data_IF_076535780221
#
_entry.id   IF_076535780221
#
_cell.length_a   1.000
_cell.length_b   1.000
_cell.length_c   1.000
_cell.angle_alpha   90.00
_cell.angle_beta   90.00
_cell.angle_gamma   90.00
#
_symmetry.space_group_name_H-M   'P 1'
#
loop_
_entity.id
_entity.type
_entity.pdbx_description
1 polymer ?
#
# COMPACT_ATOMS: atom_id res chain seq x y z
N UNK A 1 -40.60 99.32 -25.41
CA UNK A 1 -41.91 100.20 -25.86
C UNK A 1 -42.91 99.84 -23.90
N UNK A 2 -42.74 101.07 -23.54
CA UNK A 2 -43.15 101.24 -22.15
C UNK A 2 -44.35 100.22 -21.23
N UNK A 3 -44.10 100.29 -20.25
CA UNK A 3 -45.37 100.56 -19.22
C UNK A 3 -46.59 99.52 -18.91
N UNK A 4 -46.69 99.38 -17.88
CA UNK A 4 -47.35 100.04 -16.39
C UNK A 4 -47.76 98.98 -15.54
N UNK A 5 -47.47 98.78 -14.45
CA UNK A 5 -48.53 98.86 -12.75
C UNK A 5 -49.48 98.54 -13.01
N UNK A 6 -50.44 98.10 -12.43
CA UNK A 6 -50.47 98.11 -10.54
C UNK A 6 -51.90 97.58 -10.41
N UNK A 7 -51.54 96.95 -8.86
CA UNK A 7 -52.73 97.06 -8.03
C UNK A 7 -53.77 96.32 -7.51
N UNK A 8 -53.88 95.83 -6.39
CA UNK A 8 -54.59 95.34 -5.65
C UNK A 8 -55.50 95.01 -4.57
N UNK A 9 -55.98 94.13 -3.67
CA UNK A 9 -56.72 94.00 -2.67
C UNK A 9 -58.65 94.33 -2.68
N UNK A 10 -59.18 92.96 -2.45
CA UNK A 10 -60.18 93.11 -1.05
C UNK A 10 -60.75 91.68 -0.94
N UNK A 11 -60.32 90.77 0.52
CA UNK A 11 -61.21 91.63 1.76
C UNK A 11 -62.54 90.50 1.10
N UNK A 12 -63.24 90.02 2.54
CA UNK A 12 -64.18 90.15 3.49
C UNK A 12 -64.62 88.30 3.97
N UNK A 13 -64.27 88.49 5.14
CA UNK A 13 -65.36 87.53 5.92
C UNK A 13 -66.25 86.31 5.86
N UNK A 14 -66.89 85.22 5.94
CA UNK A 14 -66.54 84.56 7.59
C UNK A 14 -67.79 84.38 8.11
N UNK A 15 -68.03 83.39 7.75
CA UNK A 15 -69.88 82.60 8.55
C UNK A 15 -68.94 81.48 9.32
N UNK A 16 -69.40 81.11 10.84
CA UNK A 16 -68.70 79.99 11.74
C UNK A 16 -70.42 79.59 12.59
N UNK A 17 -70.51 77.93 12.44
CA UNK A 17 -71.69 77.27 13.72
C UNK A 17 -71.79 75.95 12.97
N UNK A 18 -72.29 75.56 13.88
CA UNK A 18 -72.04 74.57 15.01
C UNK A 18 -71.53 72.95 15.06
N UNK A 19 -70.63 72.33 15.90
CA UNK A 19 -71.14 71.94 17.30
C UNK A 19 -71.09 70.55 17.17
N UNK A 20 -70.44 70.13 17.89
CA UNK A 20 -70.69 68.51 19.12
C UNK A 20 -69.62 67.19 18.43
N UNK A 21 -68.95 67.00 19.54
CA UNK A 21 -68.63 65.46 19.94
C UNK A 21 -68.21 64.47 18.94
N UNK A 22 -66.53 64.05 18.80
CA UNK A 22 -65.98 64.01 19.73
C UNK A 22 -65.41 62.60 19.72
N UNK A 23 -64.07 62.28 19.45
CA UNK A 23 -63.19 61.34 19.66
C UNK A 23 -61.94 61.92 19.38
N UNK A 24 -60.69 62.39 19.84
CA UNK A 24 -59.44 62.59 19.56
C UNK A 24 -58.63 61.03 20.69
N UNK A 25 -57.83 60.31 19.31
CA UNK A 25 -56.79 59.84 19.46
C UNK A 25 -55.58 60.42 18.35
N UNK A 26 -55.09 61.01 18.62
CA UNK A 26 -53.87 62.18 18.09
C UNK A 26 -52.79 60.06 17.63
N UNK A 27 -52.60 59.63 16.05
CA UNK A 27 -51.35 58.60 15.66
C UNK A 27 -50.77 59.28 15.12
N UNK A 28 -49.50 59.16 15.50
CA UNK A 28 -48.33 59.83 14.33
C UNK A 28 -47.92 59.19 13.40
N UNK A 29 -47.95 60.59 12.62
CA UNK A 29 -47.09 59.65 11.02
C UNK A 29 -45.62 58.98 11.29
N UNK A 30 -46.19 57.84 11.47
CA UNK A 30 -44.73 56.92 11.07
C UNK A 30 -44.54 56.59 9.64
N UNK A 31 -42.94 57.17 9.78
CA UNK A 31 -43.12 57.04 8.25
C UNK A 31 -42.78 55.50 7.52
N UNK A 32 -42.83 55.46 6.49
CA UNK A 32 -42.90 54.04 5.47
C UNK A 32 -41.40 53.50 5.16
N UNK A 33 -41.15 52.31 5.99
CA UNK A 33 -40.07 51.58 5.77
C UNK A 33 -39.80 51.46 4.35
N UNK A 34 -38.64 51.55 3.64
CA UNK A 34 -38.14 51.42 2.38
C UNK A 34 -37.90 49.35 2.81
N UNK A 35 -38.74 49.09 1.71
CA UNK A 35 -38.57 47.80 1.14
C UNK A 35 -37.08 47.50 0.70
N UNK A 36 -36.51 47.00 1.40
CA UNK A 36 -34.89 46.42 1.45
C UNK A 36 -35.11 45.15 0.45
N UNK A 37 -35.56 44.43 -0.68
CA UNK A 37 -35.81 43.52 -1.34
C UNK A 37 -34.42 42.54 -0.35
N UNK A 38 -35.11 41.42 0.03
CA UNK A 38 -34.64 40.48 0.41
C UNK A 38 -33.22 40.24 -0.35
N UNK A 39 -31.61 40.21 0.32
CA UNK A 39 -30.87 39.51 -0.75
C UNK A 39 -31.24 38.38 -0.54
N UNK A 40 -31.06 37.11 -1.57
CA UNK A 40 -31.10 35.88 -1.94
C UNK A 40 -30.09 35.38 -1.08
N UNK A 41 -30.20 34.69 0.07
CA UNK A 41 -29.21 34.14 0.91
C UNK A 41 -28.44 33.39 -0.06
N UNK A 42 -27.14 33.68 -0.21
CA UNK A 42 -26.78 32.66 -1.03
C UNK A 42 -26.37 31.03 -0.22
N UNK A 43 -27.38 29.95 -1.18
CA UNK A 43 -27.65 28.71 -0.27
C UNK A 43 -26.15 28.19 0.14
N UNK A 44 -25.82 27.98 1.56
CA UNK A 44 -24.69 27.51 2.35
C UNK A 44 -24.47 26.08 1.58
N UNK A 45 -23.25 25.95 0.72
CA UNK A 45 -23.33 24.41 0.06
C UNK A 45 -23.39 23.50 1.25
N UNK A 46 -24.61 22.51 1.63
CA UNK A 46 -24.24 21.63 2.67
C UNK A 46 -22.91 21.05 3.03
N UNK A 47 -21.87 21.87 4.45
CA UNK A 47 -20.76 21.41 4.51
C UNK A 47 -21.15 19.80 4.28
N UNK A 48 -19.39 19.28 3.98
CA UNK A 48 -19.09 18.02 3.16
C UNK A 48 -19.02 17.32 4.86
N UNK A 49 -19.65 15.75 4.82
CA UNK A 49 -19.64 15.05 6.13
C UNK A 49 -18.12 14.39 6.18
N UNK A 50 -17.68 14.81 7.52
CA UNK A 50 -16.44 14.24 8.26
C UNK A 50 -16.32 12.96 7.50
N UNK A 51 -14.90 12.73 6.91
CA UNK A 51 -14.62 11.50 6.64
C UNK A 51 -14.49 10.37 7.82
N UNK A 52 -14.63 9.36 7.04
CA UNK A 52 -15.03 8.30 8.06
C UNK A 52 -12.94 7.53 8.47
N UNK A 53 -13.26 6.74 9.46
CA UNK A 53 -12.19 6.88 10.04
C UNK A 53 -11.62 5.57 9.29
N UNK A 54 -10.02 5.30 9.41
CA UNK A 54 -9.55 4.21 9.30
C UNK A 54 -9.87 3.18 10.00
N UNK A 55 -9.52 3.20 11.36
CA UNK A 55 -10.21 1.82 12.20
C UNK A 55 -11.51 1.45 12.00
N UNK A 56 -12.89 2.33 11.85
CA UNK A 56 -13.91 2.23 11.26
C UNK A 56 -13.92 1.44 9.89
N UNK A 57 -13.37 1.70 9.04
CA UNK A 57 -13.17 1.26 7.83
C UNK A 57 -12.87 -0.28 7.70
N UNK A 58 -11.56 -0.01 8.72
CA UNK A 58 -10.65 -1.14 8.81
C UNK A 58 -11.62 -2.77 9.65
N UNK A 59 -12.51 -2.23 10.37
CA UNK A 59 -13.63 -2.88 11.34
C UNK A 59 -14.63 -3.50 10.70
N UNK A 60 -15.08 -2.93 9.22
CA UNK A 60 -16.42 -3.62 8.50
C UNK A 60 -15.58 -3.92 7.15
N UNK A 61 -13.85 -3.75 7.10
CA UNK A 61 -13.61 -4.77 6.18
C UNK A 61 -13.49 -6.22 5.64
N UNK A 62 -14.53 -6.62 4.77
CA UNK A 62 -14.08 -8.35 3.92
C UNK A 62 -13.09 -8.67 3.71
N UNK A 63 -12.66 -9.85 4.24
CA UNK A 63 -11.25 -10.56 3.68
C UNK A 63 -11.31 -10.60 1.81
N UNK A 64 -10.48 -10.29 1.04
CA UNK A 64 -10.91 -10.67 -0.19
C UNK A 64 -10.03 -11.84 -0.60
N UNK A 65 -8.62 -12.22 -0.15
CA UNK A 65 -8.09 -13.42 -0.58
C UNK A 65 -6.86 -12.95 0.52
N UNK A 66 -6.21 -14.69 -0.03
CA UNK A 66 -4.33 -14.82 0.51
C UNK A 66 -3.77 -14.89 -0.71
N UNK A 67 -3.04 -14.61 -1.07
CA UNK A 67 -1.81 -14.83 -2.15
C UNK A 67 -0.29 -15.21 -1.24
N UNK A 68 0.41 -16.08 -2.69
CA UNK A 68 1.95 -16.21 -1.59
C UNK A 68 2.81 -15.22 -2.45
N UNK A 69 3.35 -14.44 -1.75
CA UNK A 69 4.68 -13.75 -2.20
C UNK A 69 5.51 -14.25 -1.70
N UNK A 70 6.95 -13.98 -3.07
CA UNK A 70 8.45 -13.99 -2.80
C UNK A 70 8.84 -13.15 -2.80
N UNK A 71 9.95 -12.97 -1.99
CA UNK A 71 10.57 -11.34 -2.37
C UNK A 71 11.97 -12.40 -2.25
N UNK A 72 13.04 -11.44 -3.07
CA UNK A 72 14.65 -11.90 -2.97
C UNK A 72 14.80 -11.02 -2.63
N UNK A 73 16.30 -10.78 -1.55
CA UNK A 73 16.97 -10.33 -0.58
C UNK A 73 18.41 -10.77 -0.66
N UNK A 74 19.64 -9.98 -1.40
CA UNK A 74 21.01 -10.87 -1.12
C UNK A 74 21.05 -12.22 -1.70
N UNK A 75 19.73 -12.80 -2.42
CA UNK A 75 19.50 -14.05 -3.05
C UNK A 75 18.92 -15.27 -2.31
N UNK A 76 18.63 -14.73 -0.89
CA UNK A 76 17.72 -15.52 -0.40
C UNK A 76 16.38 -15.32 -0.39
N UNK A 77 15.36 -16.08 -0.80
CA UNK A 77 13.74 -15.99 -1.00
C UNK A 77 13.18 -16.25 0.29
N UNK A 78 13.26 -15.15 0.55
CA UNK A 78 11.70 -14.87 1.79
C UNK A 78 10.09 -15.22 1.11
N UNK A 79 9.80 -15.97 1.92
CA UNK A 79 8.09 -16.43 1.72
C UNK A 79 7.21 -16.11 2.74
N UNK A 80 6.14 -15.59 1.83
CA UNK A 80 5.24 -15.07 3.07
C UNK A 80 3.56 -14.81 2.62
N UNK A 81 2.43 -14.97 3.36
CA UNK A 81 1.60 -14.16 2.98
C UNK A 81 1.05 -13.23 2.73
N UNK A 82 0.39 -12.85 1.91
CA UNK A 82 0.17 -11.00 1.56
C UNK A 82 -1.95 -11.23 1.73
N UNK A 83 -2.11 -10.51 2.32
CA UNK A 83 -3.64 -10.97 2.65
C UNK A 83 -4.13 -9.30 2.34
N UNK A 84 -5.35 -9.92 1.78
CA UNK A 84 -5.97 -8.68 0.96
C UNK A 84 -7.50 -8.07 1.98
N UNK A 85 -8.13 -7.30 2.01
CA UNK A 85 -9.46 -6.69 2.21
C UNK A 85 -9.66 -5.17 2.21
N UNK A 86 -10.98 -5.39 1.94
CA UNK A 86 -11.44 -4.21 1.25
C UNK A 86 -12.65 -4.00 2.47
N UNK A 87 -13.50 -2.54 2.37
CA UNK A 87 -14.73 -2.03 2.99
C UNK A 87 -15.07 -1.11 1.90
N UNK A 88 -16.59 -1.09 1.62
CA UNK A 88 -17.18 -0.66 0.93
C UNK A 88 -18.53 0.38 1.56
N UNK A 89 -18.29 1.35 1.96
CA UNK A 89 -19.67 2.22 3.09
C UNK A 89 -20.53 3.35 1.72
N UNK A 90 -21.58 4.08 2.30
CA UNK A 90 -22.45 4.62 1.50
C UNK A 90 -21.25 6.36 1.05
N UNK A 91 -20.29 6.06 1.87
CA UNK A 91 -19.47 7.26 1.92
C UNK A 91 -17.91 6.95 1.58
N UNK A 92 -17.12 6.03 2.10
CA UNK A 92 -16.04 5.95 1.48
C UNK A 92 -15.75 4.14 0.77
N UNK A 93 -14.97 4.27 0.09
CA UNK A 93 -14.38 2.84 0.17
C UNK A 93 -12.89 2.85 0.75
N UNK A 94 -12.36 1.09 0.85
CA UNK A 94 -10.88 0.90 2.05
C UNK A 94 -10.57 -0.07 1.21
N UNK A 95 -9.19 0.17 0.95
CA UNK A 95 -8.77 -1.21 0.28
C UNK A 95 -7.46 -1.48 1.12
N UNK A 96 -7.21 -2.48 1.78
CA UNK A 96 -5.79 -2.80 2.61
C UNK A 96 -5.08 -3.84 2.02
N UNK A 97 -3.76 -3.85 2.02
CA UNK A 97 -2.75 -4.81 1.79
C UNK A 97 -1.98 -5.19 3.22
N UNK A 98 -1.79 -6.96 3.99
CA UNK A 98 -0.92 -6.61 4.74
C UNK A 98 -0.21 -8.23 4.61
N UNK A 99 1.64 -8.14 4.80
CA UNK A 99 2.08 -9.05 4.56
C UNK A 99 2.74 -9.53 5.72
N UNK A 100 2.75 -10.61 6.23
CA UNK A 100 3.39 -11.90 6.87
C UNK A 100 4.82 -12.32 6.55
N UNK A 101 5.69 -12.80 6.76
CA UNK A 101 6.60 -13.50 6.33
C UNK A 101 6.10 -15.40 6.94
N UNK A 102 6.74 -16.26 6.19
CA UNK A 102 6.39 -17.14 6.69
C UNK A 102 7.62 -17.83 6.84
N UNK A 103 8.59 -17.94 5.82
CA UNK A 103 9.83 -18.76 5.87
C UNK A 103 11.13 -17.42 5.01
N UNK A 104 12.42 -18.17 5.40
CA UNK A 104 13.28 -17.57 4.31
C UNK A 104 13.88 -19.42 3.91
N UNK A 105 14.33 -19.27 2.72
CA UNK A 105 15.35 -20.07 2.61
C UNK A 105 16.61 -20.03 2.38
N UNK A 106 17.40 -20.46 3.52
CA UNK A 106 18.81 -19.99 3.67
C UNK A 106 19.21 -21.29 3.39
N UNK A 107 19.47 -21.31 2.13
CA UNK A 107 20.39 -22.65 1.20
C UNK A 107 19.53 -23.56 1.16
N UNK A 108 19.94 -24.87 1.73
CA UNK A 108 18.96 -25.86 1.91
C UNK A 108 18.00 -25.73 3.07
N UNK A 109 18.22 -24.74 3.96
CA UNK A 109 17.23 -24.75 5.29
C UNK A 109 15.93 -23.88 5.12
N UNK A 110 14.93 -24.37 5.44
CA UNK A 110 13.82 -23.17 5.89
C UNK A 110 13.89 -22.80 7.11
N UNK A 111 13.94 -21.58 7.22
CA UNK A 111 14.28 -20.76 8.56
C UNK A 111 12.81 -20.42 8.42
N UNK A 112 11.90 -20.81 9.26
CA UNK A 112 10.54 -20.40 9.82
C UNK A 112 10.92 -18.67 10.46
N UNK A 113 10.10 -17.79 10.21
CA UNK A 113 10.21 -16.52 10.70
C UNK A 113 9.00 -16.79 12.05
N UNK A 114 9.83 -15.73 13.57
CA UNK A 114 9.05 -15.98 14.73
C UNK A 114 8.34 -14.18 15.42
N UNK A 115 7.82 -14.31 16.04
CA UNK A 115 7.06 -13.06 16.27
C UNK A 115 6.51 -11.85 15.49
N UNK A 116 6.96 -10.88 15.43
CA UNK A 116 6.19 -9.90 15.23
C UNK A 116 5.91 -10.60 13.23
N UNK A 117 7.61 -10.89 13.06
CA UNK A 117 7.40 -11.31 11.45
C UNK A 117 6.70 -12.02 10.72
N UNK A 118 6.14 -12.57 11.62
CA UNK A 118 4.97 -13.75 11.41
C UNK A 118 3.53 -13.43 11.48
N UNK A 119 3.50 -12.14 11.75
CA UNK A 119 2.00 -11.30 12.05
C UNK A 119 1.80 -10.33 11.37
N UNK A 120 0.53 -10.09 11.23
CA UNK A 120 -0.12 -9.01 10.69
C UNK A 120 -0.03 -8.24 10.88
N UNK A 121 0.61 -6.44 10.75
CA UNK A 121 0.71 -5.71 11.45
C UNK A 121 -0.44 -4.37 10.90
N UNK A 122 -0.80 -3.78 11.68
CA UNK A 122 -1.19 -2.74 11.09
C UNK A 122 -0.23 -1.13 10.92
N UNK A 123 0.57 -1.29 11.28
CA UNK A 123 1.82 -0.04 10.96
C UNK A 123 3.46 -0.17 10.40
N UNK A 124 3.30 -1.40 10.30
CA UNK A 124 4.47 -2.44 9.26
C UNK A 124 3.92 -3.53 8.41
N UNK A 125 5.05 -3.51 7.17
CA UNK A 125 4.27 -4.76 6.56
C UNK A 125 2.95 -4.42 5.80
N UNK A 126 2.30 -3.19 5.89
CA UNK A 126 1.18 -2.58 5.42
C UNK A 126 0.74 -1.40 4.33
N UNK A 127 -0.38 -1.30 3.83
CA UNK A 127 -0.44 -0.23 3.18
C UNK A 127 -2.20 -0.14 2.60
N UNK A 128 -2.57 1.15 2.80
CA UNK A 128 -3.93 1.18 2.52
C UNK A 128 -4.72 1.94 1.55
N UNK A 129 -5.44 2.57 1.15
CA UNK A 129 -5.42 3.59 0.43
C UNK A 129 -7.61 3.29 0.91
N UNK A 130 -8.09 4.76 1.38
CA UNK A 130 -9.19 5.22 1.11
C UNK A 130 -9.44 6.17 0.45
N UNK A 131 -10.74 5.60 -0.32
CA UNK A 131 -11.36 6.98 -1.54
C UNK A 131 -12.97 7.52 -0.78
N UNK A 132 -12.43 9.01 -0.34
CA UNK A 132 -13.70 9.54 0.39
C UNK A 132 -14.83 9.76 -0.91
N UNK A 133 -15.70 9.44 -1.36
CA UNK A 133 -16.96 10.03 -2.27
C UNK A 133 -17.46 11.15 -2.31
N UNK A 134 -17.85 11.69 -1.14
CA UNK A 134 -17.78 13.45 -0.97
C UNK A 134 -16.77 13.97 -1.36
N UNK A 135 -15.67 14.18 -0.97
CA UNK A 135 -14.78 15.08 -1.29
C UNK A 135 -14.26 14.64 -2.37
N UNK A 136 -14.09 13.42 -2.92
CA UNK A 136 -13.59 13.06 -3.90
C UNK A 136 -12.14 12.77 -3.50
N UNK A 137 -11.43 12.25 -3.02
CA UNK A 137 -10.12 12.25 -1.98
C UNK A 137 -9.75 10.94 -2.19
N UNK A 138 -8.27 10.57 -2.12
CA UNK A 138 -7.87 8.89 -2.14
C UNK A 138 -6.83 9.82 -0.84
N UNK A 139 -7.08 9.20 0.24
CA UNK A 139 -6.20 8.85 1.70
C UNK A 139 -5.21 7.75 1.79
N UNK A 140 -3.92 7.78 1.66
CA UNK A 140 -3.00 6.67 1.68
C UNK A 140 -2.65 6.72 2.79
N UNK A 141 -2.23 5.32 3.43
CA UNK A 141 -1.65 5.58 4.86
C UNK A 141 -0.87 3.96 5.10
N UNK A 142 -0.05 3.84 5.87
CA UNK A 142 -0.10 4.31 7.42
C UNK A 142 0.28 5.81 7.54
N UNK A 143 -0.47 6.10 8.42
CA UNK A 143 -0.32 7.88 8.90
C UNK A 143 1.78 8.32 8.82
N UNK A 144 2.23 7.12 9.37
CA UNK A 144 3.86 7.13 9.02
C UNK A 144 4.69 6.97 8.38
N UNK A 145 3.80 6.40 6.68
CA UNK A 145 3.86 6.26 5.80
C UNK A 145 3.69 4.94 5.52
N UNK A 146 3.89 3.83 4.47
CA UNK A 146 4.19 2.47 4.29
C UNK A 146 6.11 2.21 4.97
N UNK A 147 5.48 1.52 5.20
CA UNK A 147 7.27 0.44 5.93
C UNK A 147 7.38 -0.34 6.39
N UNK A 148 8.59 -1.45 5.40
CA UNK A 148 8.65 -2.73 5.99
C UNK A 148 9.19 -2.55 7.33
N UNK A 149 9.25 -3.72 8.10
CA UNK A 149 9.41 -4.32 9.43
C UNK A 149 11.23 -4.43 9.07
N UNK A 150 12.25 -4.27 9.89
CA UNK A 150 13.69 -4.59 9.96
C UNK A 150 14.18 -5.36 8.79
N UNK A 151 13.39 -6.87 9.23
CA UNK A 151 13.76 -7.89 8.50
C UNK A 151 13.68 -8.21 7.09
N UNK A 152 12.34 -7.47 6.72
CA UNK A 152 11.88 -7.25 5.16
C UNK A 152 12.21 -5.73 4.51
N UNK A 153 12.49 -5.32 5.05
CA UNK A 153 13.64 -3.94 4.50
C UNK A 153 14.48 -3.89 3.69
N UNK A 154 14.35 -3.59 2.38
CA UNK A 154 15.20 -3.65 1.21
C UNK A 154 15.57 -4.61 0.16
N UNK A 155 14.33 -5.51 0.89
CA UNK A 155 13.53 -6.16 0.21
C UNK A 155 12.05 -5.35 -1.22
N UNK A 156 12.18 -4.55 -1.07
CA UNK A 156 11.35 -3.85 -1.93
C UNK A 156 9.47 -3.83 -1.51
N UNK A 157 9.33 -4.83 -0.42
CA UNK A 157 8.33 -5.25 0.22
C UNK A 157 7.08 -3.70 -0.03
N UNK A 158 7.68 -2.92 0.92
CA UNK A 158 7.24 -0.65 1.14
C UNK A 158 6.36 -0.95 -0.08
N UNK A 159 7.40 -0.33 -1.68
CA UNK A 159 7.24 -0.07 -2.75
C UNK A 159 6.37 -1.67 -3.67
N UNK A 160 6.39 -1.95 -3.33
CA UNK A 160 5.42 -3.04 -3.54
C UNK A 160 3.91 -2.77 -3.15
N UNK A 161 3.46 -2.76 -1.86
CA UNK A 161 2.60 -2.52 -0.97
C UNK A 161 1.73 -1.15 -1.61
N UNK A 162 3.30 -0.33 -1.52
CA UNK A 162 1.86 1.17 -1.68
C UNK A 162 1.95 0.73 -3.34
N UNK A 163 2.58 0.70 -4.31
CA UNK A 163 2.30 0.27 -5.26
C UNK A 163 0.87 -0.48 -6.06
N UNK A 164 0.55 -1.45 -5.24
CA UNK A 164 -0.68 -2.17 -5.41
C UNK A 164 -1.51 -1.53 -4.50
N UNK A 165 -1.81 -0.96 -3.82
CA UNK A 165 -2.57 0.04 -3.43
C UNK A 165 -3.21 0.95 -4.51
N UNK A 166 -2.22 2.20 -5.09
CA UNK A 166 -2.27 2.65 -6.13
C UNK A 166 -2.66 2.08 -7.11
N UNK A 167 -2.20 1.40 -7.68
CA UNK A 167 -2.91 0.41 -8.88
C UNK A 167 -4.63 0.39 -8.52
N UNK A 168 -5.00 -0.38 -7.40
CA UNK A 168 -6.56 -0.87 -6.85
C UNK A 168 -7.61 0.64 -6.84
N UNK A 169 -6.61 1.77 -6.55
CA UNK A 169 -7.45 3.13 -6.39
C UNK A 169 -7.32 3.70 -7.63
N UNK A 170 -6.27 2.90 -8.76
CA UNK A 170 -6.32 4.34 -10.39
C UNK A 170 -6.84 3.26 -10.73
N UNK A 171 -7.32 2.00 -11.02
CA UNK A 171 -8.30 1.38 -11.69
C UNK A 171 -9.91 1.65 -11.06
N UNK A 172 -10.27 2.11 -10.19
CA UNK A 172 -11.59 2.72 -9.74
C UNK A 172 -11.81 4.05 -9.79
N UNK A 173 -11.16 4.84 -8.81
CA UNK A 173 -11.02 6.20 -8.89
C UNK A 173 -10.24 6.97 -9.72
N UNK A 174 -9.72 6.78 -10.84
CA UNK A 174 -8.78 7.46 -11.46
C UNK A 174 -8.72 9.34 -11.50
N UNK A 175 -10.04 9.38 -11.53
CA UNK A 175 -9.97 11.23 -11.27
C UNK A 175 -10.19 11.97 -9.84
N UNK A 176 -9.77 11.47 -8.96
CA UNK A 176 -9.75 11.52 -7.51
C UNK A 176 -8.56 12.37 -7.01
N UNK A 177 -8.62 13.83 -6.36
CA UNK A 177 -7.24 13.95 -6.11
C UNK A 177 -6.68 13.13 -4.51
N UNK A 178 -5.15 12.95 -4.57
CA UNK A 178 -4.58 13.01 -3.52
C UNK A 178 -4.81 13.82 -1.76
N UNK A 179 -5.47 13.42 -1.13
CA UNK A 179 -5.52 14.19 0.13
C UNK A 179 -3.96 14.35 0.59
N UNK A 180 -3.50 15.56 1.25
CA UNK A 180 -2.17 15.58 1.39
C UNK A 180 -2.00 14.67 2.59
N UNK A 181 -1.02 13.97 3.10
CA UNK A 181 -0.33 13.15 4.20
C UNK A 181 0.62 13.59 4.26
N UNK A 182 1.18 13.80 6.05
CA UNK A 182 2.17 14.28 6.45
C UNK A 182 3.41 13.13 6.63
N UNK A 183 4.40 13.13 6.75
CA UNK A 183 5.44 12.75 6.59
C UNK A 183 6.28 13.04 7.15
N UNK A 184 6.76 12.56 8.36
CA UNK A 184 7.60 12.99 9.36
C UNK A 184 8.82 12.19 9.40
N UNK A 185 9.92 12.61 9.69
CA UNK A 185 10.69 11.95 10.26
C UNK A 185 11.91 12.86 11.60
N UNK A 186 12.12 11.31 12.53
CA UNK A 186 12.63 12.00 13.70
C UNK A 186 13.38 12.82 13.15
N UNK A 187 14.37 13.75 14.65
CA UNK A 187 15.07 14.71 14.56
C UNK A 187 16.78 13.90 14.56
N UNK A 188 16.74 12.62 14.47
CA UNK A 188 17.72 12.17 14.56
C UNK A 188 18.28 11.31 13.53
N UNK A 189 17.23 11.48 12.59
CA UNK A 189 17.69 11.13 11.18
C UNK A 189 18.71 10.98 10.24
N UNK A 190 19.57 9.91 9.78
CA UNK A 190 20.43 10.47 8.88
C UNK A 190 19.87 11.19 8.01
N UNK A 191 20.95 11.67 6.66
CA UNK A 191 20.58 12.35 5.41
C UNK A 191 20.00 11.12 4.39
N UNK A 192 20.68 10.24 4.51
CA UNK A 192 20.53 8.68 3.67
C UNK A 192 18.90 8.25 3.67
N UNK A 193 18.61 8.16 4.81
CA UNK A 193 17.34 7.97 5.67
C UNK A 193 16.46 8.89 5.12
N UNK A 194 16.69 10.76 5.04
CA UNK A 194 16.05 11.57 4.48
C UNK A 194 15.48 11.04 3.13
N UNK A 195 16.87 10.93 2.59
CA UNK A 195 16.97 10.71 1.01
C UNK A 195 16.15 9.45 0.62
N UNK A 196 16.10 8.17 1.28
CA UNK A 196 15.63 7.18 0.88
C UNK A 196 14.01 7.11 1.32
N UNK A 197 13.71 7.71 2.17
CA UNK A 197 12.27 8.23 2.05
C UNK A 197 11.57 9.15 1.27
N UNK A 198 12.31 10.44 0.59
CA UNK A 198 11.95 11.29 -0.02
C UNK A 198 11.84 10.11 -1.80
N UNK A 199 12.74 9.55 -1.64
CA UNK A 199 13.05 9.13 -3.13
C UNK A 199 11.72 7.71 -3.32
N UNK A 200 11.39 7.65 -2.27
CA UNK A 200 10.40 6.39 -2.33
C UNK A 200 9.08 7.06 -2.10
N UNK A 201 8.78 8.08 -1.58
CA UNK A 201 7.24 8.62 -2.68
C UNK A 201 7.41 9.45 -3.74
N UNK A 202 8.52 10.04 -4.28
CA UNK A 202 9.01 10.57 -5.51
C UNK A 202 8.80 9.50 -6.68
N UNK A 203 9.01 8.73 -6.31
CA UNK A 203 9.42 7.19 -7.33
C UNK A 203 8.10 6.70 -7.85
N UNK A 204 6.50 6.79 -6.59
CA UNK A 204 5.79 6.45 -7.34
C UNK A 204 4.60 7.90 -7.76
N UNK A 205 5.60 9.24 -7.83
CA UNK A 205 5.06 10.36 -8.53
C UNK A 205 4.03 11.17 -7.62
N UNK A 206 4.21 11.16 -6.34
CA UNK A 206 4.10 12.20 -5.17
C UNK A 206 4.73 13.68 -5.50
N UNK A 207 4.05 14.11 -5.15
CA UNK A 207 5.02 15.89 -5.06
C UNK A 207 5.02 16.12 -3.26
N UNK A 208 5.86 16.91 -2.79
CA UNK A 208 5.70 17.36 -1.33
C UNK A 208 5.63 18.92 -1.74
N UNK A 209 4.58 19.49 -0.23
CA UNK A 209 5.30 20.72 0.12
C UNK A 209 5.78 20.43 1.34
N UNK A 210 7.19 21.04 1.30
CA UNK A 210 8.42 21.30 2.49
C UNK A 210 7.80 22.47 3.67
N UNK A 211 7.93 21.70 5.02
CA UNK A 211 6.98 22.43 5.79
C UNK A 211 8.62 23.44 6.51
N UNK A 212 9.84 22.51 6.31
CA UNK A 212 11.06 23.12 6.78
C UNK A 212 12.04 23.17 5.89
N UNK A 213 13.40 23.77 5.85
CA UNK A 213 14.25 23.97 5.09
C UNK A 213 15.11 22.86 5.10
N UNK A 214 15.29 21.69 6.18
CA UNK A 214 15.62 20.93 6.14
C UNK A 214 15.16 19.36 5.11
N UNK A 215 13.73 19.77 4.86
CA UNK A 215 12.73 18.53 4.26
C UNK A 215 12.86 17.45 4.75
N UNK A 216 12.70 17.33 6.27
CA UNK A 216 12.41 16.52 7.27
C UNK A 216 11.04 16.25 7.87
N UNK A 217 9.73 17.22 7.39
CA UNK A 217 8.86 17.31 7.11
C UNK A 217 8.02 17.71 6.05
N UNK A 218 7.29 17.15 5.17
CA UNK A 218 6.80 16.94 3.99
C UNK A 218 5.34 17.56 4.05
N UNK A 219 4.50 18.00 3.46
CA UNK A 219 2.80 17.05 3.14
C UNK A 219 3.09 16.45 1.64
N UNK A 220 3.24 15.45 1.49
CA UNK A 220 3.23 14.81 0.21
C UNK A 220 1.27 14.59 -0.33
N UNK A 221 1.56 15.31 -1.70
CA UNK A 221 0.07 15.04 -2.35
C UNK A 221 0.23 14.97 -3.71
N UNK A 222 -1.28 14.95 -4.34
CA UNK A 222 -1.42 14.79 -6.22
C UNK A 222 -2.20 15.30 -6.62
N UNK A 223 -2.78 15.76 -7.62
CA UNK A 223 -3.76 16.09 -8.73
C UNK A 223 -4.71 15.70 -8.39
N UNK A 224 -4.44 14.26 -9.29
CA UNK A 224 -5.21 12.90 -9.24
C UNK A 224 -4.42 11.71 -8.89
N UNK A 225 -5.33 11.02 -8.63
CA UNK A 225 -4.44 9.48 -8.72
C UNK A 225 -4.21 8.77 -9.68
N UNK A 226 -4.73 9.10 -11.17
CA UNK A 226 -4.23 8.67 -12.11
C UNK A 226 -2.84 8.69 -12.95
N UNK A 227 -1.85 10.25 -11.70
CA UNK A 227 -0.61 10.82 -12.60
C UNK A 227 0.20 10.02 -11.54
N UNK A 228 -0.12 8.60 -10.63
CA UNK A 228 0.47 8.45 -9.75
C UNK A 228 1.32 7.12 -10.77
N UNK A 229 1.89 6.32 -10.60
CA UNK A 229 2.88 5.47 -11.25
C UNK A 229 2.24 4.28 -10.92
N UNK A 230 2.65 4.18 -9.77
CA UNK A 230 2.10 2.27 -9.17
C UNK A 230 3.46 1.38 -9.21
N UNK A 231 4.50 1.84 -9.63
CA UNK A 231 5.88 0.86 -10.34
C UNK A 231 6.57 0.70 -8.95
N UNK A 232 6.67 -0.84 -8.99
CA UNK A 232 7.34 -1.91 -8.04
C UNK A 232 8.55 -2.92 -8.91
N UNK A 233 9.32 -3.59 -8.47
CA UNK A 233 10.37 -4.11 -8.53
C UNK A 233 9.54 -5.71 -9.03
N UNK A 234 9.70 -6.30 -10.50
CA UNK A 234 8.88 -7.61 -10.91
C UNK A 234 10.31 -8.51 -10.75
N UNK A 235 11.27 -8.35 -10.25
CA UNK A 235 12.66 -9.13 -10.25
C UNK A 235 12.81 -9.72 -9.05
N UNK A 236 12.66 -8.79 -7.90
CA UNK A 236 12.55 -9.22 -6.62
C UNK A 236 11.57 -9.58 -5.85
N UNK A 237 10.22 -9.49 -6.90
CA UNK A 237 9.46 -9.50 -5.89
C UNK A 237 7.97 -10.09 -6.88
N UNK A 238 8.02 -11.93 -6.48
CA UNK A 238 7.08 -12.75 -7.23
C UNK A 238 5.39 -12.12 -6.34
N UNK A 239 4.38 -12.75 -6.88
CA UNK A 239 3.61 -13.07 -6.18
C UNK A 239 2.77 -14.65 -7.30
N UNK A 240 2.55 -15.11 -6.15
CA UNK A 240 2.10 -16.74 -6.58
C UNK A 240 0.84 -16.99 -6.40
N UNK A 241 -0.23 -17.09 -7.07
CA UNK A 241 -1.83 -17.76 -7.10
C UNK A 241 -1.53 -18.94 -6.91
N UNK A 242 -2.56 -19.76 -5.65
CA UNK A 242 -2.59 -21.00 -5.88
C UNK A 242 -2.41 -21.96 -6.82
N UNK A 243 -2.85 -21.88 -7.55
CA UNK A 243 -2.59 -23.00 -8.85
C UNK A 243 -1.05 -22.55 -9.38
N UNK A 244 -0.59 -21.37 -9.49
CA UNK A 244 1.00 -21.28 -9.99
C UNK A 244 1.95 -22.23 -8.86
N UNK A 245 1.26 -22.01 -7.72
CA UNK A 245 2.21 -22.55 -6.45
C UNK A 245 2.10 -23.96 -6.62
N UNK A 246 0.83 -24.68 -6.64
CA UNK A 246 0.47 -26.20 -6.93
C UNK A 246 1.58 -26.24 -7.93
N UNK A 247 1.62 -25.78 -9.24
CA UNK A 247 2.24 -26.17 -11.02
C UNK A 247 3.74 -26.03 -10.22
N UNK A 248 4.31 -25.31 -9.21
CA UNK A 248 5.96 -25.16 -9.41
C UNK A 248 5.85 -26.15 -8.68
N UNK A 249 5.39 -26.62 -7.43
CA UNK A 249 5.59 -27.45 -6.26
C UNK A 249 5.22 -29.17 -6.88
N UNK A 250 4.32 -29.18 -8.45
CA UNK A 250 4.60 -30.18 -9.33
C UNK A 250 6.02 -30.80 -10.24
N UNK A 251 6.12 -29.36 -10.17
CA UNK A 251 7.29 -29.43 -11.30
C UNK A 251 8.70 -29.51 -10.52
N UNK A 252 8.45 -29.36 -8.95
CA UNK A 252 9.65 -29.36 -8.06
C UNK A 252 9.37 -30.91 -7.77
N UNK A 253 8.89 -31.58 -7.61
CA UNK A 253 8.12 -32.89 -7.25
C UNK A 253 9.24 -33.74 -8.64
N UNK A 254 8.54 -33.43 -9.28
CA UNK A 254 9.13 -34.10 -10.90
C UNK A 254 10.32 -34.00 -11.16
N UNK A 255 11.26 -33.23 -11.00
CA UNK A 255 12.43 -32.92 -10.91
C UNK A 255 13.38 -33.37 -9.66
N UNK A 256 12.70 -33.54 -8.57
CA UNK A 256 13.25 -34.49 -7.84
C UNK A 256 13.15 -35.74 -7.67
N UNK A 257 12.24 -36.36 -7.89
CA UNK A 257 12.41 -37.70 -8.68
C UNK A 257 13.13 -38.01 -9.47
N UNK A 258 13.45 -37.31 -10.41
CA UNK A 258 14.37 -37.78 -12.01
C UNK A 258 15.84 -37.30 -11.33
N UNK A 259 16.14 -36.29 -10.56
CA UNK A 259 17.50 -36.31 -9.47
C UNK A 259 17.46 -37.72 -8.51
N UNK A 260 17.09 -38.00 -8.16
CA UNK A 260 16.84 -39.38 -7.27
C UNK A 260 17.17 -40.72 -7.88
N UNK A 261 16.48 -40.68 -8.97
CA UNK A 261 16.87 -41.70 -9.99
C UNK A 261 18.60 -41.71 -10.74
N UNK A 262 18.82 -40.12 -11.01
CA UNK A 262 19.92 -40.30 -11.32
C UNK A 262 21.18 -40.56 -10.27
N UNK A 263 20.91 -40.10 -8.82
CA UNK A 263 21.64 -40.32 -7.80
C UNK A 263 21.59 -41.91 -8.05
N UNK A 264 20.72 -42.88 -7.77
CA UNK A 264 20.59 -43.70 -7.57
C UNK A 264 20.88 -44.86 -8.58
N UNK A 265 20.78 -44.17 -9.98
CA UNK A 265 22.01 -45.17 -10.97
C UNK A 265 23.47 -44.49 -10.66
N UNK A 266 23.73 -43.77 -10.33
CA UNK A 266 25.04 -43.35 -10.42
C UNK A 266 25.29 -44.28 -8.95
N UNK A 267 25.09 -44.20 -8.25
CA UNK A 267 25.68 -45.19 -6.90
C UNK A 267 25.42 -46.66 -7.39
N UNK A 268 24.26 -47.10 -8.07
CA UNK A 268 24.24 -48.67 -8.36
C UNK A 268 25.51 -48.83 -9.44
N UNK A 269 25.85 -47.86 -10.38
CA UNK A 269 27.32 -47.83 -10.83
C UNK A 269 28.52 -47.96 -10.52
N UNK A 270 28.68 -47.14 -9.21
CA UNK A 270 29.89 -46.99 -8.24
C UNK A 270 29.95 -48.51 -7.70
N UNK A 271 28.59 -48.82 -6.90
CA UNK A 271 28.67 -50.11 -6.25
C UNK A 271 29.50 -51.27 -7.02
N UNK A 272 28.86 -51.60 -8.31
CA UNK A 272 28.71 -52.52 -9.27
C UNK A 272 30.63 -52.65 -9.69
N UNK A 273 31.46 -51.01 -9.66
CA UNK A 273 32.69 -51.11 -10.15
C UNK A 273 33.44 -51.54 -9.11
N UNK A 274 33.29 -51.35 -7.64
CA UNK A 274 33.61 -51.35 -6.53
C UNK A 274 33.77 -53.13 -6.15
N UNK A 275 32.86 -54.06 -6.36
CA UNK A 275 32.59 -55.00 -6.21
C UNK A 275 33.50 -55.94 -7.77
N UNK A 276 33.26 -55.34 -8.75
CA UNK A 276 34.16 -55.65 -9.54
C UNK A 276 35.76 -55.64 -9.19
N UNK A 277 36.33 -54.59 -8.68
CA UNK A 277 38.01 -53.99 -8.68
C UNK A 277 38.26 -55.12 -7.17
N UNK A 278 37.35 -55.56 -6.30
CA UNK A 278 37.19 -56.61 -5.13
C UNK A 278 37.46 -58.24 -6.04
N UNK A 279 36.43 -58.18 -6.86
CA UNK A 279 36.94 -59.53 -7.53
C UNK A 279 38.31 -59.44 -7.99
N UNK A 280 38.50 -58.79 -8.84
CA UNK A 280 39.73 -58.48 -9.19
C UNK A 280 40.61 -59.03 -8.27
N UNK A 281 40.71 -58.11 -7.37
CA UNK A 281 41.76 -57.94 -6.33
C UNK A 281 42.03 -59.33 -5.36
N UNK A 282 40.85 -60.13 -5.23
CA UNK A 282 40.32 -61.11 -4.12
C UNK A 282 40.91 -62.24 -5.51
N UNK A 283 40.86 -62.54 -6.72
CA UNK A 283 41.45 -63.30 -7.65
C UNK A 283 43.16 -62.97 -8.03
N UNK A 284 43.73 -62.33 -7.59
CA UNK A 284 44.42 -61.68 -7.90
C UNK A 284 45.87 -61.87 -6.87
N UNK A 285 44.66 -62.03 -5.57
CA UNK A 285 45.56 -62.34 -4.43
C UNK A 285 45.65 -64.06 -3.98
N UNK A 286 44.40 -64.63 -4.45
CA UNK A 286 44.45 -65.97 -4.81
C UNK A 286 45.10 -66.47 -5.91
N UNK A 287 45.50 -65.80 -7.12
CA UNK A 287 46.35 -66.64 -8.43
C UNK A 287 47.86 -66.26 -7.70
N UNK A 288 48.18 -65.27 -7.06
CA UNK A 288 49.72 -64.72 -6.37
C UNK A 288 49.73 -66.07 -5.29
N UNK A 289 48.89 -66.42 -4.55
CA UNK A 289 48.99 -67.11 -3.87
C UNK A 289 49.59 -69.34 -3.56
N UNK A 290 48.75 -68.92 -5.13
CA UNK A 290 48.83 -70.39 -5.73
C UNK A 290 50.45 -70.58 -6.15
N UNK A 291 50.46 -69.37 -6.99
CA UNK A 291 52.02 -69.29 -7.58
C UNK A 291 53.43 -69.58 -6.65
N UNK A 292 52.63 -68.76 -5.49
CA UNK A 292 53.48 -69.12 -4.28
C UNK A 292 54.20 -70.56 -4.30
N UNK A 293 52.72 -71.30 -3.92
CA UNK A 293 52.76 -72.61 -3.34
C UNK A 293 53.28 -73.32 -4.65
N UNK A 294 52.97 -73.23 -5.67
CA UNK A 294 53.95 -73.90 -6.53
C UNK A 294 55.46 -74.12 -7.14
N UNK A 295 56.07 -72.67 -6.33
CA UNK A 295 57.73 -72.36 -6.50
C UNK A 295 58.29 -72.99 -4.96
N UNK A 296 56.83 -72.63 -3.74
CA UNK A 296 57.56 -74.05 -2.84
C UNK A 296 57.62 -75.29 -3.16
N UNK A 297 56.61 -75.92 -3.48
CA UNK A 297 56.79 -77.43 -3.84
C UNK A 297 57.46 -77.62 -4.82
N UNK A 298 57.85 -76.70 -6.22
CA UNK A 298 59.28 -76.96 -6.98
C UNK A 298 60.63 -77.04 -6.63
N UNK A 299 60.95 -76.03 -5.38
CA UNK A 299 62.28 -76.00 -4.74
C UNK A 299 62.16 -77.23 -3.61
N UNK A 300 61.04 -77.66 -3.04
CA UNK A 300 61.32 -79.18 -2.69
C UNK A 300 61.92 -80.53 -3.24
N UNK A 301 61.00 -80.54 -4.51
CA UNK A 301 61.34 -81.72 -5.46
C UNK A 301 62.74 -81.28 -6.17
N UNK A 302 63.60 -80.26 -6.06
CA UNK A 302 64.78 -79.96 -6.74
C UNK A 302 65.93 -80.63 -5.73
N UNK A 303 65.79 -80.43 -4.51
CA UNK A 303 66.34 -80.24 -3.09
C UNK A 303 66.43 -82.30 -3.20
#
# INVERSE_FOLDING_TARGET
MHHKKAVAHHNITGVRHPGAGGLRYDCAMDSLPNTKKPAVAAAEKPALPAPESEAYLASQAMPLGETVLMLSRDGVAIYGILHRSRAMTGQSDYFRLQFRGYTAAAGTQWQPFAGDDAQFHTVYNSAWVRADHPSRTATFGPKGGVMASETFRHAGLDTFLLAQVIGWIKGIYPDYAVSPGLVTLPATCSEDERLQRNAFFARQGFEFEWQDSNQKNALFFKDKVNKLLGVWDKEHITEYSGEAMLQNMAQQEETRAHLEQRVSALESRQTTLQQALQKERSTAQIMTGVVILILIIGMWAVL
#
